data_IF_604156711258
#
_entry.id   IF_604156711258
#
_cell.length_a   1.000
_cell.length_b   1.000
_cell.length_c   1.000
_cell.angle_alpha   90.00
_cell.angle_beta   90.00
_cell.angle_gamma   90.00
#
_symmetry.space_group_name_H-M   'P 1'
#
loop_
_entity.id
_entity.type
_entity.pdbx_description
1 polymer ?
#
# COMPACT_ATOMS: atom_id res chain seq x y z
N UNK A 1 -1.10 -1.94 21.16
CA UNK A 1 -1.76 -0.96 20.33
C UNK A 1 -1.19 -1.18 19.24
N UNK A 2 -0.14 -1.07 18.32
CA UNK A 2 0.47 -1.48 17.10
C UNK A 2 -0.34 -2.63 16.35
N UNK A 3 -1.00 -3.17 16.71
CA UNK A 3 -1.55 -4.53 16.14
C UNK A 3 -3.24 -3.63 15.42
N UNK A 4 -3.90 -3.05 16.42
CA UNK A 4 -4.91 -2.41 15.76
C UNK A 4 -4.80 -1.34 14.82
N UNK A 5 -4.03 -0.71 15.04
CA UNK A 5 -4.19 0.21 13.52
C UNK A 5 -3.53 -0.68 12.26
N UNK A 6 -2.94 -1.70 12.39
CA UNK A 6 -2.22 -2.32 11.43
C UNK A 6 -3.65 -3.16 10.70
N UNK A 7 -4.57 -3.72 11.82
CA UNK A 7 -5.66 -3.75 11.21
C UNK A 7 -6.31 -2.87 10.56
N UNK A 8 -6.75 -2.17 11.24
CA UNK A 8 -7.67 -0.51 10.96
C UNK A 8 -6.96 0.08 9.64
N UNK A 9 -5.91 -0.16 9.38
CA UNK A 9 -5.40 0.35 7.82
C UNK A 9 -5.17 -0.71 6.88
N UNK A 10 -5.28 -1.72 7.61
CA UNK A 10 -5.41 -3.56 5.98
C UNK A 10 -7.35 -2.58 6.05
N UNK A 11 -8.14 -2.76 6.65
CA UNK A 11 -9.93 -2.58 6.42
C UNK A 11 -10.00 -1.56 5.43
N UNK A 12 -9.26 -0.48 5.76
CA UNK A 12 -9.63 1.30 4.71
C UNK A 12 -8.76 0.89 3.44
N UNK A 13 -7.26 0.00 3.26
CA UNK A 13 -6.78 -0.03 2.17
C UNK A 13 -7.63 -1.11 1.11
N UNK A 14 -7.93 -2.40 2.14
CA UNK A 14 -8.83 -3.26 1.31
C UNK A 14 -10.32 -2.57 0.86
N UNK A 15 -10.96 -1.31 1.49
CA UNK A 15 -12.41 -0.76 0.97
C UNK A 15 -11.70 0.43 0.06
N UNK A 16 -10.60 0.51 -0.13
CA UNK A 16 -10.23 1.45 -1.33
C UNK A 16 -9.70 0.89 -2.34
N UNK A 17 -8.99 -0.02 -2.18
CA UNK A 17 -8.62 -1.07 -3.40
C UNK A 17 -9.50 -1.31 -4.26
N UNK A 18 -10.64 -2.18 -3.29
CA UNK A 18 -11.94 -2.82 -3.88
C UNK A 18 -12.92 -2.02 -4.37
N UNK A 19 -13.04 -0.63 -4.09
CA UNK A 19 -13.74 0.49 -5.10
C UNK A 19 -12.91 1.06 -6.21
N UNK A 20 -11.90 1.05 -6.30
CA UNK A 20 -10.60 1.82 -7.08
C UNK A 20 -10.34 0.57 -8.12
N UNK A 21 -10.82 -0.73 -7.74
CA UNK A 21 -10.01 -1.78 -9.16
C UNK A 21 -11.18 -2.01 -9.63
N UNK A 22 -12.03 -2.17 -8.86
CA UNK A 22 -13.44 -2.57 -10.19
C UNK A 22 -14.21 -1.11 -10.98
N UNK A 23 -13.92 0.34 -10.40
CA UNK A 23 -14.34 1.25 -11.09
C UNK A 23 -13.47 1.47 -12.09
N UNK A 24 -12.15 1.20 -11.84
CA UNK A 24 -11.11 1.58 -13.13
C UNK A 24 -10.61 0.67 -13.70
N UNK A 25 -10.25 -0.73 -13.49
CA UNK A 25 -9.88 -2.18 -13.85
C UNK A 25 -10.94 -3.05 -14.28
N UNK A 26 -11.79 -3.35 -13.61
CA UNK A 26 -13.27 -3.83 -13.49
C UNK A 26 -12.98 -5.25 -12.95
N UNK A 27 -11.45 -5.65 -12.29
CA UNK A 27 -11.03 -6.59 -12.03
C UNK A 27 -11.22 -6.55 -10.04
N UNK A 28 -10.86 -7.87 -9.80
CA UNK A 28 -10.87 -8.12 -8.72
C UNK A 28 -9.73 -8.03 -7.81
N UNK A 29 -9.19 -7.21 -6.52
CA UNK A 29 -7.96 -6.79 -5.96
C UNK A 29 -7.46 -8.11 -5.63
N UNK A 30 -6.70 -8.28 -5.46
CA UNK A 30 -5.86 -9.26 -4.60
C UNK A 30 -5.46 -9.11 -3.01
N UNK A 31 -5.08 -9.98 -2.22
CA UNK A 31 -4.45 -10.02 -0.95
C UNK A 31 -3.37 -9.27 -1.34
N UNK A 32 -2.38 -9.14 -1.86
CA UNK A 32 -1.07 -8.63 -2.21
C UNK A 32 -1.38 -6.84 -2.53
N UNK A 33 -2.39 -6.37 -3.38
CA UNK A 33 -2.78 -5.34 -3.82
C UNK A 33 -3.07 -4.75 -2.49
N UNK A 34 -4.37 -5.77 -1.22
CA UNK A 34 -3.92 -4.81 -0.33
C UNK A 34 -3.54 -4.69 0.76
N UNK A 35 -2.18 -5.80 0.85
CA UNK A 35 -0.98 -5.49 1.79
C UNK A 35 -0.02 -4.34 1.58
N UNK A 36 0.37 -4.27 -0.01
CA UNK A 36 0.59 -2.88 -0.86
C UNK A 36 0.38 -1.97 -0.27
N UNK A 37 -0.71 -1.58 -0.08
CA UNK A 37 -0.86 -0.32 0.31
C UNK A 37 -1.33 -0.44 1.92
N UNK A 38 -1.33 -1.07 2.86
CA UNK A 38 -1.20 -0.87 4.00
C UNK A 38 -0.11 -0.89 4.48
N UNK A 39 0.82 -1.51 4.20
CA UNK A 39 2.61 -1.08 4.12
C UNK A 39 2.86 0.11 3.93
N UNK A 40 2.10 0.81 2.57
CA UNK A 40 2.44 2.16 2.48
C UNK A 40 1.92 3.09 3.30
N UNK A 41 0.86 3.19 3.62
CA UNK A 41 -0.02 3.72 4.54
C UNK A 41 0.89 3.78 5.68
N UNK A 42 1.52 2.31 6.25
CA UNK A 42 1.99 2.24 7.59
C UNK A 42 3.24 3.67 7.59
N UNK A 43 4.17 2.63 6.44
CA UNK A 43 5.31 3.88 6.45
C UNK A 43 4.86 5.38 5.92
N UNK A 44 4.34 5.69 5.91
CA UNK A 44 3.85 7.56 5.43
C UNK A 44 3.37 8.05 6.75
N UNK A 45 2.64 6.95 7.38
CA UNK A 45 2.01 7.26 8.87
C UNK A 45 3.32 7.47 9.81
N UNK A 46 4.63 6.27 10.12
CA UNK A 46 5.28 6.27 10.64
C UNK A 46 6.16 7.41 10.01
N UNK A 47 6.61 7.68 8.55
CA UNK A 47 7.63 9.12 8.71
C UNK A 47 7.05 10.66 9.20
N UNK A 48 5.32 10.60 9.20
CA UNK A 48 5.10 11.68 10.00
C UNK A 48 5.00 11.59 11.38
N UNK A 49 5.24 10.44 11.98
CA UNK A 49 5.38 10.38 13.66
C UNK A 49 7.02 10.64 13.39
N UNK A 50 7.52 10.17 13.29
CA UNK A 50 9.37 10.09 13.21
C UNK A 50 9.63 11.57 13.13
N UNK A 51 8.72 12.81 12.04
CA UNK A 51 8.80 13.52 11.45
C UNK A 51 8.58 15.12 13.05
N UNK A 52 7.52 14.40 13.35
CA UNK A 52 7.56 15.11 14.92
C UNK A 52 7.92 14.81 15.67
N UNK A 53 8.26 13.42 15.90
CA UNK A 53 9.43 13.75 16.91
C UNK A 53 10.74 13.86 16.46
N UNK A 54 11.27 14.10 15.53
CA UNK A 54 12.40 14.37 15.13
C UNK A 54 13.66 12.99 15.32
N UNK A 55 13.15 12.06 15.17
CA UNK A 55 13.89 10.87 15.01
C UNK A 55 14.46 10.24 13.64
N UNK A 56 14.91 9.26 13.97
CA UNK A 56 15.98 8.93 12.29
C UNK A 56 14.82 8.31 11.33
N UNK A 57 14.83 9.09 10.11
CA UNK A 57 13.52 9.10 9.45
C UNK A 57 14.19 7.58 8.49
N UNK A 58 15.32 7.30 8.46
CA UNK A 58 15.94 6.02 7.20
C UNK A 58 15.34 5.14 7.17
N UNK A 59 14.33 4.35 7.92
CA UNK A 59 13.90 3.28 8.15
C UNK A 59 12.65 3.61 7.51
N UNK A 60 11.56 4.67 7.92
CA UNK A 60 10.16 4.76 7.42
C UNK A 60 10.37 5.19 6.12
N UNK A 61 11.46 5.97 5.59
CA UNK A 61 11.61 6.37 4.06
C UNK A 61 11.65 5.03 3.35
N UNK A 62 12.59 4.15 4.09
CA UNK A 62 13.23 2.94 3.26
C UNK A 62 11.61 1.81 3.32
N UNK A 63 11.13 1.80 4.49
CA UNK A 63 9.62 1.43 4.21
C UNK A 63 8.26 1.82 3.25
N UNK A 64 8.67 2.94 2.89
CA UNK A 64 7.66 4.17 1.76
C UNK A 64 8.65 3.60 0.63
N UNK A 65 9.58 3.71 0.18
CA UNK A 65 10.28 3.01 -1.29
C UNK A 65 9.88 1.89 -1.54
N UNK A 66 10.45 0.94 -0.57
CA UNK A 66 10.08 -0.54 -1.03
C UNK A 66 8.66 -0.96 -1.55
N UNK A 67 7.35 0.03 -0.28
CA UNK A 67 5.74 -0.75 -0.47
C UNK A 67 5.88 0.14 -2.36
N UNK A 68 6.30 1.59 -2.76
CA UNK A 68 6.06 1.73 -3.73
C UNK A 68 6.65 1.32 -4.84
N UNK A 69 7.73 0.52 -5.12
CA UNK A 69 8.40 0.23 -5.69
C UNK A 69 7.41 -1.52 -5.93
N UNK A 70 6.96 -2.09 -5.09
CA UNK A 70 6.09 -3.62 -5.23
C UNK A 70 4.96 -2.92 -5.54
N UNK A 71 3.96 -2.11 -5.61
CA UNK A 71 3.26 -1.05 -6.41
C UNK A 71 3.24 -1.03 -7.95
N UNK A 72 4.26 -0.97 -8.02
CA UNK A 72 4.61 -0.16 -9.91
C UNK A 72 5.12 -1.95 -10.27
N UNK A 73 5.74 -2.43 -9.63
CA UNK A 73 5.82 -4.14 -10.17
C UNK A 73 4.32 -4.72 -10.06
N UNK A 74 4.21 -4.50 -9.12
CA UNK A 74 2.11 -5.56 -9.66
C UNK A 74 1.41 -4.64 -10.73
N UNK A 75 1.23 -3.02 -10.77
CA UNK A 75 0.90 -2.15 -11.68
C UNK A 75 1.39 -2.87 -13.23
N UNK A 76 2.66 -2.90 -13.37
CA UNK A 76 3.23 -2.99 -14.77
C UNK A 76 2.80 -4.52 -14.85
N UNK A 77 2.91 -5.57 -14.22
CA UNK A 77 1.99 -6.97 -14.08
C UNK A 77 0.45 -6.86 -14.81
N UNK A 78 -0.47 -6.18 -13.71
CA UNK A 78 -1.62 -6.30 -13.86
C UNK A 78 -1.86 -5.41 -15.68
N UNK A 79 -0.48 -4.64 -15.97
CA UNK A 79 -0.54 -4.04 -18.21
C UNK A 79 -0.05 -4.99 -18.43
N UNK A 80 0.54 -5.89 -18.24
CA UNK A 80 0.89 -7.00 -19.12
C UNK A 80 0.39 -7.95 -19.26
N UNK A 81 -1.13 -8.38 -18.34
CA UNK A 81 -2.21 -9.00 -18.04
C UNK A 81 -3.16 -8.52 -19.41
N UNK A 82 -3.49 -7.28 -18.84
CA UNK A 82 -4.44 -6.82 -19.56
C UNK A 82 -3.66 -6.59 -21.42
N UNK A 83 -3.15 -6.47 -21.49
CA UNK A 83 -2.51 -6.84 -22.90
C UNK A 83 -2.31 -8.12 -23.74
N UNK A 84 -2.80 -9.22 -22.79
CA UNK A 84 -2.56 -10.53 -23.58
C UNK A 84 -3.90 -10.74 -23.67
N UNK A 85 -5.18 -10.09 -22.68
CA UNK A 85 -6.33 -10.41 -22.96
C UNK A 85 -7.05 -9.83 -23.95
#
# INVERSE_FOLDING_TARGET
MFFYWVIGFGIISSLIINWSFKKFLNMKPTFDDIMILTLFFLGTYSLIEDLIKAQDFFVSIMCTLTSLLLAFRRYKNIKKISQKA
#
